data_IF_542273698159
#
_entry.id   IF_542273698159
#
_cell.length_a   1.000
_cell.length_b   1.000
_cell.length_c   1.000
_cell.angle_alpha   90.00
_cell.angle_beta   90.00
_cell.angle_gamma   90.00
#
_symmetry.space_group_name_H-M   'P 1'
#
loop_
_entity.id
_entity.type
_entity.pdbx_description
1 polymer ?
#
# COMPACT_ATOMS: atom_id res chain seq x y z
N UNK A 1 -54.52 24.54 6.04
CA UNK A 1 -54.07 25.46 6.94
C UNK A 1 -52.95 25.63 6.65
N UNK A 2 -52.87 27.25 6.80
CA UNK A 2 -53.11 27.84 6.39
C UNK A 2 -52.18 28.83 5.14
N UNK A 3 -53.35 29.55 4.69
CA UNK A 3 -52.66 30.36 3.67
C UNK A 3 -52.23 31.66 4.14
N UNK A 4 -50.91 32.24 2.88
CA UNK A 4 -50.97 33.89 3.14
C UNK A 4 -50.58 34.42 1.44
N UNK A 5 -51.85 35.35 0.79
CA UNK A 5 -50.88 36.40 0.05
C UNK A 5 -51.08 36.96 0.47
N UNK A 6 -50.20 38.29 0.05
CA UNK A 6 -50.25 39.29 -0.11
C UNK A 6 -49.16 40.12 -0.88
N UNK A 7 -49.16 39.94 -2.24
CA UNK A 7 -48.85 41.74 -2.80
C UNK A 7 -47.65 42.38 -2.38
N UNK A 8 -46.70 42.60 -3.49
CA UNK A 8 -45.81 43.75 -3.94
C UNK A 8 -45.06 44.34 -3.21
N UNK A 9 -43.72 43.91 -3.96
CA UNK A 9 -42.42 44.77 -3.76
C UNK A 9 -42.17 44.39 -5.44
N UNK A 10 -41.70 44.99 -6.17
CA UNK A 10 -40.85 44.95 -7.33
C UNK A 10 -39.42 45.28 -7.35
N UNK A 11 -38.56 44.77 -8.43
CA UNK A 11 -37.29 44.45 -7.71
C UNK A 11 -36.65 45.88 -7.99
N UNK A 12 -35.35 46.04 -6.64
CA UNK A 12 -34.31 47.66 -7.18
C UNK A 12 -33.53 47.01 -8.06
N UNK A 13 -33.51 48.06 -9.18
CA UNK A 13 -32.44 47.53 -10.61
C UNK A 13 -31.11 47.72 -9.63
N UNK A 14 -30.19 47.30 -10.34
CA UNK A 14 -28.77 47.28 -10.08
C UNK A 14 -27.92 48.64 -9.69
N UNK A 15 -27.73 49.16 -8.73
CA UNK A 15 -26.62 50.43 -8.65
C UNK A 15 -25.62 50.26 -9.41
N UNK A 16 -25.56 51.11 -10.61
CA UNK A 16 -24.57 51.65 -11.21
C UNK A 16 -23.34 52.77 -10.93
N UNK A 17 -22.43 52.66 -10.23
CA UNK A 17 -22.00 53.15 -9.48
C UNK A 17 -21.39 54.80 -9.85
N UNK A 18 -21.58 55.05 -10.91
CA UNK A 18 -21.28 56.55 -11.93
C UNK A 18 -21.76 57.49 -11.82
N UNK A 19 -22.43 58.43 -10.85
CA UNK A 19 -23.03 59.73 -11.06
C UNK A 19 -23.24 59.83 -9.69
N UNK A 20 -22.19 60.39 -9.06
CA UNK A 20 -22.08 60.90 -7.40
C UNK A 20 -21.27 62.59 -7.79
N UNK A 21 -21.87 63.86 -8.01
CA UNK A 21 -21.57 64.60 -7.76
C UNK A 21 -22.33 65.64 -7.34
N UNK A 22 -21.49 65.90 -6.10
CA UNK A 22 -21.84 66.46 -4.95
C UNK A 22 -21.92 68.17 -5.76
N UNK A 23 -23.33 68.98 -6.06
CA UNK A 23 -23.69 70.79 -6.30
C UNK A 23 -23.32 70.94 -5.48
N UNK A 24 -22.35 71.78 -4.95
CA UNK A 24 -21.64 72.85 -4.16
C UNK A 24 -22.13 74.01 -4.70
N UNK A 25 -23.55 74.68 -4.10
CA UNK A 25 -24.01 75.50 -4.28
C UNK A 25 -23.19 76.55 -3.58
N UNK A 26 -22.24 77.87 -3.95
CA UNK A 26 -21.72 79.08 -3.08
C UNK A 26 -22.62 80.07 -3.44
N UNK A 27 -23.58 80.08 -2.80
CA UNK A 27 -24.18 81.12 -2.93
C UNK A 27 -23.78 82.72 -2.34
N UNK A 28 -23.89 83.62 -2.89
CA UNK A 28 -23.81 85.33 -3.15
C UNK A 28 -22.90 85.59 -1.87
N UNK A 29 -21.95 86.37 -2.27
CA UNK A 29 -21.40 87.99 -1.50
C UNK A 29 -21.75 89.37 -2.45
N UNK A 30 -22.43 89.62 -2.25
CA UNK A 30 -22.29 91.28 -3.18
C UNK A 30 -21.64 92.16 -2.98
N UNK A 31 -21.37 93.16 -4.18
CA UNK A 31 -20.95 94.28 -4.68
C UNK A 31 -20.82 94.75 -3.20
N UNK A 32 -19.60 95.86 -3.57
CA UNK A 32 -19.65 97.41 -2.62
C UNK A 32 -19.40 97.50 -1.05
N UNK A 33 -18.33 97.82 -0.47
CA UNK A 33 -17.96 98.69 -0.47
C UNK A 33 -15.93 99.16 0.04
N UNK A 34 -15.95 99.75 -0.85
CA UNK A 34 -15.04 101.02 -0.26
C UNK A 34 -13.52 100.84 -0.42
N UNK A 35 -12.56 101.20 -1.71
CA UNK A 35 -11.45 101.22 -1.99
C UNK A 35 -11.13 101.68 -0.43
N UNK A 36 -10.36 100.67 0.58
CA UNK A 36 -9.58 101.91 1.34
C UNK A 36 -7.87 101.41 0.69
N UNK A 37 -7.64 102.39 -0.43
CA UNK A 37 -6.25 102.63 -0.88
C UNK A 37 -5.51 103.19 0.37
N UNK A 38 -5.03 102.25 1.75
CA UNK A 38 -4.09 102.91 2.63
C UNK A 38 -2.61 102.83 1.37
N UNK A 39 -1.76 104.18 1.70
CA UNK A 39 -0.54 104.25 0.80
C UNK A 39 0.26 103.48 1.49
N UNK A 40 0.13 102.45 -0.03
CA UNK A 40 1.48 101.37 -0.24
C UNK A 40 2.75 102.45 0.20
N UNK A 41 2.80 101.78 1.69
CA UNK A 41 4.29 102.79 1.95
C UNK A 41 5.69 102.06 1.53
N UNK A 42 6.71 103.43 1.02
CA UNK A 42 7.51 102.06 -0.10
C UNK A 42 8.10 101.37 0.89
N UNK A 43 7.65 100.16 0.07
CA UNK A 43 8.37 98.88 0.54
C UNK A 43 10.04 98.86 0.85
N UNK A 44 10.69 99.22 1.62
CA UNK A 44 12.06 99.43 1.49
C UNK A 44 12.54 97.98 0.95
N UNK A 45 13.89 98.47 0.16
CA UNK A 45 14.28 97.52 -0.62
C UNK A 45 14.43 95.85 -0.04
N UNK A 46 15.07 95.93 1.63
CA UNK A 46 15.19 94.32 2.06
C UNK A 46 14.01 93.46 2.25
N UNK A 47 12.83 94.41 2.34
CA UNK A 47 10.93 93.71 2.64
C UNK A 47 11.24 93.21 1.47
N UNK A 48 11.40 93.43 0.11
CA UNK A 48 11.09 92.87 -1.14
C UNK A 48 12.04 91.51 -1.53
N UNK A 49 13.23 92.09 -0.81
CA UNK A 49 13.95 90.51 -0.92
C UNK A 49 13.95 89.53 0.09
N UNK A 50 13.54 90.05 1.49
CA UNK A 50 12.95 88.69 2.47
C UNK A 50 11.91 87.98 1.56
N UNK A 51 10.71 88.77 1.26
CA UNK A 51 10.04 88.44 0.76
C UNK A 51 10.09 87.43 -0.18
N UNK A 52 11.18 87.81 -1.56
CA UNK A 52 11.44 86.64 -2.58
C UNK A 52 12.20 85.36 -1.77
N UNK A 53 12.97 85.77 -0.93
CA UNK A 53 14.10 84.28 -0.43
C UNK A 53 13.24 84.11 0.44
N UNK A 54 11.76 83.85 0.75
CA UNK A 54 11.05 83.03 1.26
C UNK A 54 10.35 82.44 0.47
N UNK A 55 9.51 83.04 -0.66
CA UNK A 55 9.34 82.23 -2.39
C UNK A 55 10.49 81.24 -2.53
N UNK A 56 11.49 81.73 -2.75
CA UNK A 56 12.60 81.19 -3.12
C UNK A 56 12.49 79.44 -2.15
N UNK A 57 12.49 79.55 -0.68
CA UNK A 57 12.97 78.67 0.02
C UNK A 57 11.27 78.03 0.46
N UNK A 58 10.24 78.11 -0.21
CA UNK A 58 9.41 77.15 -0.23
C UNK A 58 9.58 76.88 -1.70
N UNK A 59 9.50 77.44 -2.45
CA UNK A 59 10.27 76.39 -4.11
C UNK A 59 10.49 75.58 -3.36
N UNK A 60 12.18 75.44 -2.92
CA UNK A 60 13.38 75.00 -2.61
C UNK A 60 12.01 73.60 -1.90
N UNK A 61 11.53 73.96 -0.99
CA UNK A 61 10.84 73.23 -0.35
C UNK A 61 10.20 72.04 -0.74
N UNK A 62 9.49 72.43 -1.78
CA UNK A 62 8.02 72.04 -2.30
C UNK A 62 8.69 70.95 -3.40
N UNK A 63 10.03 71.36 -4.34
CA UNK A 63 10.47 70.71 -4.55
C UNK A 63 11.69 69.67 -4.48
N UNK A 64 12.20 69.59 -3.07
CA UNK A 64 12.57 68.92 -2.01
C UNK A 64 11.15 67.49 -1.51
N UNK A 65 10.00 68.08 -1.33
CA UNK A 65 9.41 67.29 -1.02
C UNK A 65 8.63 66.11 -2.47
N UNK A 66 8.36 66.84 -3.44
CA UNK A 66 8.19 66.08 -4.37
C UNK A 66 9.30 65.12 -4.78
N UNK A 67 10.60 65.38 -4.54
CA UNK A 67 11.54 64.60 -5.14
C UNK A 67 11.65 63.36 -4.21
N UNK A 68 11.35 63.77 -2.65
CA UNK A 68 11.30 62.49 -1.46
C UNK A 68 10.03 61.72 -2.25
N UNK A 69 8.84 62.76 -2.65
CA UNK A 69 7.75 61.61 -2.45
C UNK A 69 7.75 60.83 -4.22
N UNK A 70 8.68 60.86 -5.28
CA UNK A 70 9.00 60.23 -6.26
C UNK A 70 9.71 59.29 -6.02
N UNK A 71 10.84 59.73 -5.02
CA UNK A 71 12.15 58.59 -4.59
C UNK A 71 10.67 57.34 -3.90
N UNK A 72 9.93 57.90 -2.58
CA UNK A 72 9.45 57.07 -1.70
C UNK A 72 8.44 56.19 -2.53
N UNK A 73 7.85 56.50 -3.73
CA UNK A 73 7.17 55.98 -5.00
C UNK A 73 7.89 54.41 -5.20
N UNK A 74 9.10 55.00 -6.12
CA UNK A 74 10.08 54.08 -6.63
C UNK A 74 10.22 53.05 -5.58
N UNK A 75 10.80 53.09 -4.67
CA UNK A 75 10.65 52.33 -3.63
C UNK A 75 9.63 51.48 -3.03
N UNK A 76 8.49 52.17 -2.91
CA UNK A 76 7.20 51.41 -2.53
C UNK A 76 6.98 50.30 -3.94
N UNK A 77 7.04 50.89 -5.52
CA UNK A 77 6.69 49.78 -6.78
C UNK A 77 7.92 49.11 -6.18
N UNK A 78 9.58 49.51 -6.48
CA UNK A 78 10.19 47.97 -6.23
C UNK A 78 9.91 47.04 -5.22
N UNK A 79 9.32 47.72 -4.08
CA UNK A 79 9.38 46.15 -2.95
C UNK A 79 8.04 45.64 -3.32
N UNK A 80 6.79 46.15 -4.08
CA UNK A 80 5.85 45.17 -4.66
C UNK A 80 5.97 44.37 -5.49
N UNK A 81 7.38 44.85 -6.79
CA UNK A 81 8.23 43.81 -7.51
C UNK A 81 8.85 42.62 -7.11
N UNK A 82 9.62 43.13 -6.24
CA UNK A 82 10.56 41.97 -5.17
C UNK A 82 9.28 41.13 -4.63
N UNK A 83 8.10 41.52 -4.54
CA UNK A 83 7.16 40.24 -3.34
C UNK A 83 6.69 39.97 -4.12
N UNK A 84 6.22 40.79 -5.27
CA UNK A 84 5.62 39.22 -6.64
C UNK A 84 6.54 38.65 -7.06
N UNK A 85 7.91 38.69 -7.09
CA UNK A 85 8.96 38.22 -7.73
C UNK A 85 9.23 36.85 -6.69
N UNK A 86 9.18 37.05 -5.38
CA UNK A 86 9.55 36.18 -4.43
C UNK A 86 8.47 35.34 -4.08
N UNK A 87 7.18 35.63 -4.55
CA UNK A 87 6.13 34.71 -4.28
C UNK A 87 5.71 33.96 -5.89
N UNK A 88 6.22 34.25 -7.09
CA UNK A 88 6.25 33.89 -8.01
C UNK A 88 7.31 32.40 -7.96
N UNK A 89 8.43 32.65 -7.40
CA UNK A 89 9.86 31.92 -7.02
C UNK A 89 9.16 30.84 -6.05
N UNK A 90 8.37 30.99 -5.27
CA UNK A 90 7.98 30.04 -3.94
C UNK A 90 6.68 29.01 -4.63
N UNK A 91 5.87 29.77 -5.38
CA UNK A 91 4.80 29.33 -6.04
C UNK A 91 5.33 28.21 -7.11
N UNK A 92 6.13 28.45 -7.57
CA UNK A 92 6.82 27.18 -8.79
C UNK A 92 8.00 26.48 -8.00
N UNK A 93 8.91 26.61 -6.83
CA UNK A 93 9.28 25.83 -5.98
C UNK A 93 8.20 24.72 -5.24
N UNK A 94 7.09 25.64 -4.53
CA UNK A 94 6.41 24.61 -4.40
C UNK A 94 5.21 23.72 -5.16
N UNK A 95 5.08 23.94 -6.86
CA UNK A 95 4.80 23.18 -7.63
C UNK A 95 5.46 22.24 -8.19
N UNK A 96 6.67 22.13 -8.12
CA UNK A 96 7.74 21.84 -8.73
C UNK A 96 7.89 20.37 -7.27
N UNK A 97 7.98 20.62 -5.91
CA UNK A 97 8.32 20.16 -4.86
C UNK A 97 6.99 19.32 -4.71
N UNK A 98 5.52 19.75 -5.00
CA UNK A 98 4.08 18.72 -5.30
C UNK A 98 4.51 17.72 -6.44
N UNK A 99 5.03 18.53 -7.75
CA UNK A 99 5.15 17.33 -8.78
C UNK A 99 5.87 16.03 -8.15
N UNK A 100 7.53 16.50 -7.88
CA UNK A 100 8.36 15.58 -7.40
C UNK A 100 7.61 14.53 -5.91
N UNK A 101 7.32 14.66 -5.30
CA UNK A 101 6.47 14.34 -4.52
C UNK A 101 5.68 13.25 -5.03
N UNK A 102 4.47 13.63 -5.78
CA UNK A 102 3.41 12.96 -6.60
C UNK A 102 4.30 11.42 -7.33
N UNK A 103 5.27 12.16 -7.92
CA UNK A 103 5.98 11.03 -9.01
C UNK A 103 7.18 10.15 -7.92
N UNK A 104 7.42 10.35 -6.58
CA UNK A 104 8.13 9.65 -6.18
C UNK A 104 7.03 9.06 -5.49
N UNK A 105 6.02 9.18 -4.98
CA UNK A 105 4.57 8.20 -4.32
C UNK A 105 4.20 7.47 -5.49
N UNK A 106 4.16 7.74 -6.87
CA UNK A 106 3.79 7.17 -7.77
C UNK A 106 5.11 5.86 -8.25
N UNK A 107 6.29 6.09 -8.37
CA UNK A 107 6.97 4.73 -8.57
C UNK A 107 6.98 4.21 -7.20
N UNK A 108 6.52 4.51 -5.64
CA UNK A 108 6.45 3.91 -4.69
C UNK A 108 5.11 2.94 -4.82
N UNK A 109 4.05 3.31 -5.42
CA UNK A 109 3.02 2.59 -5.49
C UNK A 109 3.23 1.13 -6.82
N UNK A 110 3.78 1.90 -7.56
CA UNK A 110 4.08 0.68 -8.46
C UNK A 110 5.20 -0.59 -8.38
N UNK A 111 5.98 -0.01 -7.62
CA UNK A 111 6.89 -0.71 -6.85
C UNK A 111 6.42 -1.20 -6.03
N UNK A 112 5.30 -1.16 -4.84
CA UNK A 112 4.87 -2.11 -3.77
C UNK A 112 3.95 -2.92 -4.56
N UNK A 113 3.43 -2.76 -5.84
CA UNK A 113 2.30 -3.49 -6.28
C UNK A 113 3.27 -4.60 -7.16
N UNK A 114 4.53 -4.35 -8.11
CA UNK A 114 5.25 -5.25 -8.47
C UNK A 114 5.54 -6.24 -7.86
N UNK A 115 6.27 -5.92 -6.47
CA UNK A 115 6.39 -6.87 -5.10
C UNK A 115 5.29 -7.55 -4.86
N UNK A 116 4.09 -6.76 -4.70
CA UNK A 116 3.05 -8.06 -4.41
C UNK A 116 2.58 -8.69 -5.26
N UNK A 117 2.40 -8.81 -6.72
CA UNK A 117 2.39 -9.62 -7.66
C UNK A 117 3.16 -10.53 -7.74
N UNK A 118 5.09 -10.20 -7.60
CA UNK A 118 5.89 -11.35 -7.40
C UNK A 118 5.72 -12.28 -6.14
N UNK A 119 5.79 -11.47 -4.97
CA UNK A 119 5.04 -12.59 -3.66
C UNK A 119 3.98 -13.67 -3.88
N UNK A 120 2.88 -12.96 -4.59
CA UNK A 120 1.83 -13.87 -4.79
C UNK A 120 1.81 -14.65 -5.62
N UNK A 121 2.83 -14.92 -6.99
CA UNK A 121 2.99 -15.90 -7.81
C UNK A 121 4.08 -16.36 -6.74
N UNK A 122 5.17 -16.28 -6.35
CA UNK A 122 5.88 -17.23 -5.38
C UNK A 122 4.99 -17.97 -4.69
N UNK A 123 3.83 -17.80 -3.90
CA UNK A 123 3.08 -18.24 -3.11
C UNK A 123 2.36 -19.28 -3.29
N UNK A 124 1.79 -19.09 -5.01
CA UNK A 124 0.50 -19.76 -6.12
C UNK A 124 1.79 -20.91 -6.51
N UNK A 125 3.16 -20.46 -6.89
CA UNK A 125 4.05 -21.95 -7.12
C UNK A 125 4.36 -22.54 -5.84
N UNK A 126 4.35 -21.99 -4.74
CA UNK A 126 4.63 -22.79 -3.98
C UNK A 126 3.71 -23.92 -3.27
N UNK A 127 2.29 -23.36 -3.66
CA UNK A 127 1.15 -24.14 -2.89
C UNK A 127 1.23 -25.40 -4.40
N UNK A 128 1.54 -25.00 -5.15
CA UNK A 128 1.32 -25.49 -6.78
C UNK A 128 2.16 -26.81 -6.00
N UNK A 129 3.73 -26.80 -6.25
CA UNK A 129 4.84 -27.70 -5.89
C UNK A 129 4.16 -28.37 -4.61
N UNK A 130 3.66 -27.89 -3.65
CA UNK A 130 3.45 -28.73 -2.40
C UNK A 130 1.69 -29.63 -2.85
N UNK A 131 1.42 -29.17 -3.36
CA UNK A 131 -0.29 -30.13 -3.98
C UNK A 131 0.27 -31.38 -4.71
N UNK A 132 1.30 -30.94 -5.92
CA UNK A 132 2.18 -32.11 -6.96
C UNK A 132 2.86 -32.91 -5.82
N UNK A 133 3.65 -32.44 -4.68
CA UNK A 133 4.47 -33.22 -4.24
C UNK A 133 3.40 -34.51 -3.07
N UNK A 134 2.26 -33.94 -2.33
CA UNK A 134 1.24 -34.28 -1.82
C UNK A 134 0.53 -35.36 -2.84
N UNK A 135 0.27 -35.48 -4.02
CA UNK A 135 -0.53 -36.12 -5.23
C UNK A 135 0.65 -37.32 -5.74
N UNK A 136 1.86 -36.77 -5.45
CA UNK A 136 2.63 -37.63 -5.83
C UNK A 136 3.23 -38.87 -4.46
N UNK A 137 3.11 -38.66 -3.62
CA UNK A 137 2.89 -39.39 -2.05
C UNK A 137 2.10 -40.15 -2.10
N UNK A 138 0.94 -39.36 -2.12
CA UNK A 138 -0.04 -40.76 -2.45
C UNK A 138 -0.38 -40.81 -3.25
N UNK A 139 -0.14 -41.09 -4.70
CA UNK A 139 0.24 -41.67 -5.93
C UNK A 139 0.99 -43.01 -5.35
N UNK A 140 1.98 -43.05 -4.97
CA UNK A 140 3.08 -43.82 -4.56
C UNK A 140 2.33 -44.63 -3.30
N UNK A 141 1.48 -44.05 -2.34
CA UNK A 141 0.83 -44.63 -1.26
C UNK A 141 -0.18 -46.05 -1.93
N UNK A 142 -0.41 -45.28 -2.88
CA UNK A 142 -1.72 -46.32 -3.15
C UNK A 142 -1.53 -46.82 -3.92
N UNK A 143 -0.34 -47.05 -4.79
CA UNK A 143 0.33 -47.84 -5.95
C UNK A 143 1.05 -49.09 -4.94
N UNK A 144 1.76 -48.67 -3.68
CA UNK A 144 1.86 -49.75 -2.50
C UNK A 144 0.80 -50.45 -2.01
N UNK A 145 -0.34 -49.63 -1.48
CA UNK A 145 -1.61 -50.18 -1.30
C UNK A 145 -2.22 -51.42 -2.11
N UNK A 146 -2.14 -50.72 -3.72
CA UNK A 146 -2.77 -51.71 -4.14
C UNK A 146 -2.00 -53.07 -4.49
N UNK A 147 -0.47 -53.15 -4.51
CA UNK A 147 0.31 -54.40 -4.42
C UNK A 147 -0.18 -55.47 -3.37
N UNK A 148 -0.16 -54.88 -2.37
CA UNK A 148 -0.60 -55.56 -1.13
C UNK A 148 -1.95 -55.99 -1.46
N UNK A 149 -3.13 -55.46 -1.86
CA UNK A 149 -4.26 -55.54 -1.66
C UNK A 149 -4.30 -56.82 -3.31
N UNK A 150 -3.47 -56.78 -4.05
CA UNK A 150 -3.34 -57.56 -5.48
C UNK A 150 -2.97 -59.09 -4.57
N UNK A 151 -1.47 -58.78 -4.03
CA UNK A 151 -1.15 -60.10 -3.59
C UNK A 151 -2.08 -60.66 -2.31
N UNK A 152 -2.95 -59.55 -1.21
CA UNK A 152 -4.16 -60.52 -0.58
C UNK A 152 -4.85 -61.29 -1.27
N UNK A 153 -5.26 -60.62 -2.25
CA UNK A 153 -6.23 -61.40 -3.24
C UNK A 153 -5.33 -62.46 -3.98
N UNK A 154 -4.38 -62.84 -4.46
CA UNK A 154 -3.89 -63.76 -4.92
C UNK A 154 -4.02 -64.86 -4.28
N UNK A 155 -3.66 -64.76 -2.57
CA UNK A 155 -3.56 -65.84 -1.57
C UNK A 155 -4.74 -66.37 -0.59
N UNK A 156 -5.68 -65.33 -1.26
CA UNK A 156 -7.68 -65.13 -0.47
C UNK A 156 -7.01 -64.84 0.65
N UNK A 157 -6.76 -64.08 1.05
CA UNK A 157 -6.66 -63.80 2.49
C UNK A 157 -7.40 -62.16 2.15
N UNK A 158 -8.95 -62.26 3.02
CA UNK A 158 -9.60 -60.73 3.26
C UNK A 158 -8.75 -59.40 3.61
N UNK A 159 -8.06 -59.45 4.91
CA UNK A 159 -7.36 -58.24 5.57
C UNK A 159 -5.96 -58.88 5.34
N UNK A 160 -4.73 -57.75 5.89
CA UNK A 160 -3.56 -57.73 6.29
C UNK A 160 -3.71 -58.60 7.91
N UNK A 161 -4.20 -58.66 8.44
CA UNK A 161 -4.31 -59.57 9.49
C UNK A 161 -5.31 -60.78 9.63
N UNK A 162 -6.20 -61.43 8.09
CA UNK A 162 -6.97 -62.10 8.35
C UNK A 162 -6.57 -63.89 8.52
N UNK A 163 -6.46 -64.63 9.63
CA UNK A 163 -6.38 -65.79 9.94
C UNK A 163 -6.74 -66.55 9.09
N UNK A 164 -5.87 -67.26 8.39
CA UNK A 164 -6.44 -68.59 7.47
C UNK A 164 -5.67 -69.74 7.87
N UNK A 165 -7.32 -70.45 8.26
CA UNK A 165 -6.57 -72.27 8.14
C UNK A 165 -7.03 -72.93 7.71
N UNK A 166 -5.93 -74.03 7.36
CA UNK A 166 -5.82 -74.87 6.53
C UNK A 166 -5.29 -76.32 6.79
N UNK A 167 -5.89 -77.39 6.72
CA UNK A 167 -5.61 -78.52 7.26
C UNK A 167 -4.29 -78.44 8.51
N UNK A 168 -5.83 -78.07 9.88
CA UNK A 168 -5.28 -78.12 10.77
C UNK A 168 -3.76 -77.09 11.18
N UNK A 169 -3.59 -76.44 9.98
CA UNK A 169 -1.96 -75.37 10.24
C UNK A 169 -3.20 -73.84 10.21
N UNK A 170 -3.08 -72.84 10.63
CA UNK A 170 -3.20 -71.30 11.09
C UNK A 170 -1.78 -70.42 10.15
N UNK A 171 -2.14 -69.70 9.58
CA UNK A 171 -1.40 -68.48 9.20
C UNK A 171 -1.91 -67.53 8.61
N UNK A 172 -0.99 -66.34 9.19
CA UNK A 172 -1.52 -65.33 8.26
C UNK A 172 -0.90 -64.37 7.33
N UNK A 173 -0.97 -63.76 6.73
CA UNK A 173 -0.63 -62.72 5.52
C UNK A 173 1.00 -62.72 5.44
N UNK A 174 1.34 -61.84 6.52
CA UNK A 174 2.94 -61.76 7.71
C UNK A 174 3.86 -63.34 7.26
N UNK A 175 2.81 -64.10 8.25
CA UNK A 175 3.36 -65.79 7.90
C UNK A 175 4.20 -66.14 6.50
N UNK A 176 2.99 -65.72 5.45
CA UNK A 176 3.06 -66.60 4.54
C UNK A 176 4.61 -65.47 3.69
N UNK A 177 4.41 -63.87 3.65
CA UNK A 177 5.18 -63.37 3.21
C UNK A 177 6.60 -63.76 3.59
N UNK A 178 7.16 -63.67 4.62
CA UNK A 178 7.96 -64.76 5.70
C UNK A 178 8.41 -65.95 4.86
N UNK A 179 7.53 -66.42 4.47
CA UNK A 179 8.40 -68.08 4.08
C UNK A 179 8.37 -67.87 2.83
N UNK A 180 8.07 -67.03 2.37
CA UNK A 180 8.55 -66.38 0.56
C UNK A 180 10.18 -66.23 0.68
N UNK A 181 10.18 -65.47 1.86
CA UNK A 181 11.65 -64.59 1.87
C UNK A 181 11.38 -63.35 1.05
N UNK A 182 10.26 -62.96 1.07
CA UNK A 182 9.84 -61.54 0.27
C UNK A 182 10.14 -60.14 0.82
N UNK A 183 10.95 -60.01 1.41
CA UNK A 183 11.98 -58.50 2.05
C UNK A 183 10.21 -57.00 1.67
N UNK A 184 10.09 -56.95 0.38
CA UNK A 184 9.23 -56.26 0.20
C UNK A 184 7.73 -56.02 0.34
N UNK A 185 7.63 -57.14 0.45
CA UNK A 185 6.10 -57.38 1.42
C UNK A 185 5.61 -57.54 2.30
N UNK A 186 7.09 -57.77 3.11
CA UNK A 186 6.80 -57.82 4.27
C UNK A 186 6.88 -56.43 5.16
N UNK A 187 7.73 -55.41 4.14
CA UNK A 187 7.58 -53.84 4.88
C UNK A 187 6.33 -53.33 4.09
N UNK A 188 5.74 -53.96 3.19
CA UNK A 188 4.62 -53.23 2.72
C UNK A 188 3.42 -53.97 3.42
N UNK A 189 3.22 -55.08 3.62
CA UNK A 189 2.23 -56.01 4.93
C UNK A 189 2.19 -54.88 6.65
N UNK A 190 3.39 -54.27 6.83
CA UNK A 190 3.88 -53.91 8.03
C UNK A 190 3.50 -52.32 8.41
N UNK A 191 3.78 -51.77 6.60
CA UNK A 191 3.65 -50.25 6.60
C UNK A 191 1.66 -50.04 6.13
N UNK A 192 1.30 -51.53 5.80
CA UNK A 192 -0.09 -51.66 5.92
C UNK A 192 -1.16 -52.01 7.39
N UNK A 193 -0.30 -51.98 8.23
CA UNK A 193 -0.95 -52.34 9.39
C UNK A 193 -1.20 -53.41 9.79
N UNK A 194 -0.17 -54.69 9.30
CA UNK A 194 0.09 -55.75 9.29
C UNK A 194 0.37 -56.18 11.15
N UNK A 195 -0.13 -57.00 11.89
CA UNK A 195 0.49 -57.51 13.18
C UNK A 195 1.25 -58.09 13.24
N UNK A 196 2.64 -57.85 13.40
CA UNK A 196 4.06 -58.78 14.13
C UNK A 196 3.69 -59.38 15.02
N UNK A 197 3.03 -59.40 16.17
CA UNK A 197 2.76 -60.31 17.08
C UNK A 197 2.00 -61.47 17.37
N UNK A 198 0.98 -61.75 16.15
CA UNK A 198 0.11 -62.63 15.81
C UNK A 198 1.01 -64.02 15.66
N UNK A 199 0.29 -65.04 16.37
CA UNK A 199 1.05 -65.89 16.08
C UNK A 199 0.76 -67.26 15.30
N UNK A 200 1.53 -68.31 14.85
CA UNK A 200 0.99 -69.67 13.66
C UNK A 200 0.18 -70.53 14.29
N UNK A 201 -0.23 -71.92 13.87
CA UNK A 201 -0.51 -72.71 14.74
C UNK A 201 0.79 -73.59 15.27
N UNK A 202 1.69 -73.10 15.16
CA UNK A 202 3.14 -73.49 15.84
C UNK A 202 3.49 -72.53 16.94
N UNK A 203 2.61 -71.72 17.51
CA UNK A 203 3.26 -70.35 17.74
C UNK A 203 4.47 -69.43 18.06
N UNK A 204 4.31 -69.72 16.85
CA UNK A 204 5.63 -68.79 16.41
C UNK A 204 4.71 -67.17 15.47
N UNK A 205 5.87 -66.27 16.40
CA UNK A 205 5.48 -65.25 15.48
C UNK A 205 6.19 -64.95 14.20
N UNK A 206 5.92 -64.07 13.16
CA UNK A 206 6.24 -64.19 11.76
C UNK A 206 7.85 -63.85 11.71
N UNK A 207 8.60 -63.23 12.97
CA UNK A 207 10.17 -62.85 13.62
C UNK A 207 10.64 -64.16 13.92
N UNK A 208 10.13 -65.01 14.78
CA UNK A 208 10.63 -66.33 15.11
C UNK A 208 10.70 -67.32 14.41
N UNK A 209 9.55 -67.37 13.03
CA UNK A 209 9.50 -67.88 12.12
C UNK A 209 10.74 -67.84 11.16
N UNK A 210 11.09 -66.50 10.80
CA UNK A 210 12.39 -65.95 9.94
C UNK A 210 13.33 -66.45 10.88
N UNK A 211 13.84 -66.52 11.88
CA UNK A 211 14.61 -67.01 12.76
C UNK A 211 14.79 -68.81 12.40
N UNK A 212 14.02 -69.15 12.67
CA UNK A 212 13.59 -70.66 12.01
C UNK A 212 13.90 -71.20 10.65
N UNK A 213 13.43 -70.44 9.84
CA UNK A 213 14.02 -70.76 8.20
C UNK A 213 15.07 -70.85 8.15
N UNK A 214 15.95 -69.74 8.74
CA UNK A 214 17.47 -69.37 8.58
C UNK A 214 18.64 -70.34 8.77
N UNK A 215 18.03 -71.25 10.02
CA UNK A 215 18.85 -72.28 10.73
C UNK A 215 18.57 -73.31 9.65
N UNK A 216 17.67 -73.21 8.66
CA UNK A 216 17.60 -74.76 7.59
C UNK A 216 18.24 -73.94 6.50
N UNK A 217 19.22 -75.34 6.39
CA UNK A 217 20.19 -75.41 5.17
C UNK A 217 19.45 -75.60 3.67
N UNK A 218 19.62 -74.58 2.58
CA UNK A 218 18.69 -74.76 1.50
C UNK A 218 17.94 -73.72 0.95
N UNK A 219 17.52 -72.59 2.65
CA UNK A 219 17.10 -71.22 2.10
C UNK A 219 17.55 -70.49 2.42
N UNK A 220 17.55 -69.30 1.35
CA UNK A 220 18.23 -68.58 1.52
C UNK A 220 18.69 -67.19 2.90
N UNK A 221 18.99 -66.31 2.58
CA UNK A 221 19.14 -65.30 4.02
C UNK A 221 18.46 -64.47 4.33
N UNK A 222 17.91 -64.65 4.91
CA UNK A 222 16.73 -64.12 5.80
C UNK A 222 17.22 -62.57 6.99
N UNK A 223 18.25 -62.42 6.53
CA UNK A 223 18.56 -61.05 7.18
C UNK A 223 18.04 -60.21 7.25
N UNK A 224 17.58 -60.03 5.87
CA UNK A 224 17.22 -58.27 5.39
C UNK A 224 15.02 -58.92 6.05
N UNK A 225 15.05 -59.62 5.91
CA UNK A 225 13.44 -59.93 6.31
C UNK A 225 13.30 -59.60 8.17
N UNK A 226 13.65 -59.81 8.73
CA UNK A 226 14.64 -60.18 10.37
C UNK A 226 14.70 -59.08 10.31
N UNK A 227 15.37 -58.10 9.65
CA UNK A 227 15.20 -56.59 9.75
C UNK A 227 14.37 -56.20 9.58
N UNK A 228 13.51 -55.98 8.68
CA UNK A 228 12.30 -55.44 8.31
C UNK A 228 10.80 -55.92 9.66
N UNK A 229 11.44 -56.79 10.26
CA UNK A 229 10.70 -57.31 11.44
C UNK A 229 10.88 -57.12 12.93
N UNK A 230 12.03 -56.33 13.04
CA UNK A 230 12.93 -56.05 14.13
C UNK A 230 12.00 -54.53 14.82
#
# INVERSE_FOLDING_TARGET
MFSCSSTGCRPCGASNPTTDTIKVSISGVGEKDKENNAPTLPVGPKAVEDERARREAEQDRALAEQRLDQENQRRKDELVRQQKDEERRRHRAEEESRLRAEESSRFQREEAERKRMESERKRRESDRQRQEAKRRDQEVARARQAKVDAWLLSRHFETVNSKKTKWLKSFYPLHVAVEENNTELVELLLAAGADCNLTNSSKLTPQLLAKKLSEKPGRGCYQSVLRALS
#
